data_IF_342138348806
#
_entry.id   IF_342138348806
#
_cell.length_a   1.000
_cell.length_b   1.000
_cell.length_c   1.000
_cell.angle_alpha   90.00
_cell.angle_beta   90.00
_cell.angle_gamma   90.00
#
_symmetry.space_group_name_H-M   'P 1'
#
loop_
_entity.id
_entity.type
_entity.pdbx_description
1 polymer ?
#
# COMPACT_ATOMS: atom_id res chain seq x y z
N UNK A 1 -11.80 5.62 -5.37
CA UNK A 1 -10.71 6.62 -4.54
C UNK A 1 -10.07 5.85 -3.63
N UNK A 2 -9.30 6.61 -3.03
CA UNK A 2 -8.11 6.30 -1.92
C UNK A 2 -8.68 6.86 -0.91
N UNK A 3 -8.41 6.66 -0.08
CA UNK A 3 -8.90 7.33 1.44
C UNK A 3 -6.77 7.36 2.20
N UNK A 4 -6.16 8.05 2.37
CA UNK A 4 -4.98 8.07 3.01
C UNK A 4 -4.98 8.12 4.71
N UNK A 5 -4.14 7.01 5.11
CA UNK A 5 -3.87 6.97 6.43
C UNK A 5 -2.27 7.52 6.60
N UNK A 6 -1.76 7.05 5.30
CA UNK A 6 -0.10 6.46 5.64
C UNK A 6 0.83 8.20 5.63
N UNK A 7 1.48 8.47 4.32
CA UNK A 7 2.38 9.68 4.19
C UNK A 7 1.55 10.84 3.62
N UNK A 8 0.84 10.96 3.08
CA UNK A 8 -0.07 12.07 2.91
C UNK A 8 -0.83 12.80 4.27
N UNK A 9 -0.65 12.22 5.27
CA UNK A 9 -1.31 12.53 6.43
C UNK A 9 -0.34 13.22 7.67
N UNK A 10 -0.13 14.01 7.88
CA UNK A 10 0.97 14.44 8.81
C UNK A 10 0.72 13.92 9.71
N UNK A 11 1.69 13.33 10.97
CA UNK A 11 1.59 12.50 12.33
C UNK A 11 0.68 13.11 13.29
N UNK A 12 0.65 14.37 13.87
CA UNK A 12 -0.02 14.97 14.63
C UNK A 12 -1.99 15.07 13.97
N UNK A 13 -2.20 14.77 12.74
CA UNK A 13 -3.28 14.84 12.08
C UNK A 13 -4.44 13.66 12.34
N UNK A 14 -3.16 12.04 12.37
CA UNK A 14 -3.57 10.81 11.87
C UNK A 14 -4.66 10.63 12.91
N UNK A 15 -5.07 10.89 14.28
CA UNK A 15 -6.11 10.79 15.01
C UNK A 15 -7.01 11.37 14.16
N UNK A 16 -7.27 12.46 13.82
CA UNK A 16 -8.45 13.03 13.28
C UNK A 16 -8.60 12.45 12.04
N UNK A 17 -7.74 12.05 11.42
CA UNK A 17 -7.91 11.46 10.07
C UNK A 17 -8.97 10.10 10.13
N UNK A 18 -8.70 8.99 11.24
CA UNK A 18 -9.11 8.00 11.60
C UNK A 18 -10.42 8.27 11.88
N UNK A 19 -10.89 9.37 12.53
CA UNK A 19 -12.27 9.70 13.05
C UNK A 19 -13.33 10.40 11.70
N UNK A 20 -12.36 10.75 11.12
CA UNK A 20 -13.27 11.60 9.76
C UNK A 20 -13.35 10.14 9.04
N UNK A 21 -12.35 8.98 8.58
CA UNK A 21 -12.41 7.54 7.95
C UNK A 21 -13.97 7.28 8.66
N UNK A 22 -14.52 6.88 9.72
CA UNK A 22 -15.45 6.20 10.67
C UNK A 22 -16.72 6.99 10.14
N UNK A 23 -16.24 8.99 10.09
CA UNK A 23 -17.62 9.48 10.03
C UNK A 23 -18.10 9.76 8.38
N UNK A 24 -17.13 9.16 7.66
CA UNK A 24 -17.66 8.78 5.92
C UNK A 24 -18.27 8.28 5.65
N UNK A 25 -19.20 9.09 5.09
CA UNK A 25 -20.64 8.31 4.19
C UNK A 25 -20.00 7.93 2.80
N UNK A 26 -18.72 7.84 2.38
CA UNK A 26 -18.61 6.88 0.74
C UNK A 26 -18.85 5.96 0.71
N UNK A 27 -18.87 5.62 -0.50
CA UNK A 27 -19.46 4.49 -1.13
C UNK A 27 -18.51 3.03 -0.89
N UNK A 28 -18.40 2.10 0.05
CA UNK A 28 -16.98 1.33 0.39
C UNK A 28 -16.87 0.54 -0.95
N UNK A 29 -17.51 0.40 -1.94
CA UNK A 29 -17.10 -0.84 -2.82
C UNK A 29 -16.62 0.52 -4.03
N UNK A 30 -16.50 1.62 -3.89
CA UNK A 30 -16.04 2.50 -4.05
C UNK A 30 -14.75 2.83 -3.35
N UNK A 31 -14.18 2.64 -2.93
CA UNK A 31 -12.79 3.27 -1.55
C UNK A 31 -12.06 2.26 -1.46
N UNK A 32 -10.66 2.67 -1.57
CA UNK A 32 -9.51 2.13 -0.97
C UNK A 32 -8.95 2.37 0.30
N UNK A 33 -8.89 2.12 1.04
CA UNK A 33 -7.86 3.05 2.51
C UNK A 33 -6.49 2.15 2.70
N UNK A 34 -5.80 3.34 2.16
CA UNK A 34 -4.23 3.37 2.19
C UNK A 34 -3.81 3.59 4.09
N UNK A 35 -3.15 2.05 4.36
CA UNK A 35 -2.97 1.92 6.18
C UNK A 35 -0.92 1.91 5.97
N UNK A 36 -1.07 2.90 7.11
CA UNK A 36 0.50 2.35 7.55
C UNK A 36 1.28 1.62 7.29
N UNK A 37 2.20 1.25 7.26
CA UNK A 37 3.31 0.48 7.14
C UNK A 37 2.79 -1.08 7.98
N UNK A 38 2.99 -2.06 7.78
CA UNK A 38 3.19 -3.17 8.73
C UNK A 38 4.01 -2.80 9.57
N UNK A 39 4.29 -3.20 11.21
CA UNK A 39 4.69 -3.17 12.18
C UNK A 39 5.00 -1.79 13.06
N UNK A 40 4.06 -0.90 12.47
CA UNK A 40 3.91 0.23 13.02
C UNK A 40 3.10 -0.01 14.23
N UNK A 41 2.97 0.90 15.27
CA UNK A 41 1.59 1.48 16.16
C UNK A 41 0.46 1.96 15.11
N UNK A 42 0.32 2.94 13.67
CA UNK A 42 -0.25 3.53 12.98
C UNK A 42 -1.03 2.60 12.44
N UNK A 43 -0.44 1.17 12.37
CA UNK A 43 -1.16 -0.05 10.98
C UNK A 43 -2.09 -0.73 12.08
N UNK A 44 -1.41 -0.85 13.50
CA UNK A 44 -2.46 -1.57 14.65
C UNK A 44 -3.72 -0.54 15.02
N UNK A 45 -3.56 0.93 14.72
CA UNK A 45 -4.68 2.09 15.39
C UNK A 45 -6.15 1.83 13.72
N UNK A 46 -4.72 1.78 12.38
CA UNK A 46 -5.39 1.95 11.30
C UNK A 46 -6.56 0.69 11.23
N UNK A 47 -5.96 -0.42 11.12
CA UNK A 47 -7.13 -1.70 11.23
C UNK A 47 -8.48 -1.60 12.66
N UNK A 48 -8.08 -1.23 13.64
CA UNK A 48 -8.76 -1.29 14.54
C UNK A 48 -9.85 -0.13 14.44
N UNK A 49 -9.26 0.90 13.47
CA UNK A 49 -9.96 1.99 13.13
C UNK A 49 -11.16 1.40 11.41
N UNK A 50 -10.64 0.69 11.08
CA UNK A 50 -11.47 0.05 9.80
C UNK A 50 -12.45 -1.22 10.10
N UNK A 51 -12.12 -1.39 11.59
CA UNK A 51 -13.39 -2.68 12.10
C UNK A 51 -14.15 -1.91 12.46
N UNK A 52 -14.29 -0.60 12.13
CA UNK A 52 -15.99 0.20 12.75
C UNK A 52 -16.02 0.52 11.47
N UNK A 53 -15.78 0.06 10.39
CA UNK A 53 -16.31 0.85 9.36
C UNK A 53 -16.63 -0.15 8.23
N UNK A 54 -17.39 0.09 7.11
CA UNK A 54 -17.57 -1.04 6.72
C UNK A 54 -16.63 -0.94 5.02
N UNK A 55 -15.95 -0.44 4.53
CA UNK A 55 -14.64 -0.34 4.09
C UNK A 55 -13.68 -1.60 3.58
N UNK A 56 -13.67 -2.18 2.45
CA UNK A 56 -13.40 -3.60 2.51
C UNK A 56 -11.81 -3.94 1.94
N UNK A 57 -11.63 -2.60 1.43
CA UNK A 57 -10.15 -2.97 0.35
C UNK A 57 -9.55 -1.96 0.95
N UNK A 58 -8.13 -2.80 1.33
CA UNK A 58 -7.38 -1.58 2.51
C UNK A 58 -5.73 -1.94 0.90
N UNK A 59 -5.49 -0.66 1.05
CA UNK A 59 -3.73 -0.97 0.52
C UNK A 59 -2.90 -0.58 1.74
N UNK A 60 -2.03 -1.83 1.27
CA UNK A 60 -0.59 -2.12 2.88
C UNK A 60 0.51 -1.09 2.22
N UNK A 61 0.49 -0.11 2.76
CA UNK A 61 2.28 0.78 2.33
C UNK A 61 3.41 -0.21 2.52
N UNK A 62 4.14 -0.21 1.80
CA UNK A 62 5.82 -0.39 2.00
C UNK A 62 5.48 -1.53 2.64
N UNK A 63 4.36 -2.92 2.04
CA UNK A 63 4.58 -4.24 1.68
C UNK A 63 5.98 -5.03 1.81
N UNK A 64 6.17 -5.74 2.35
CA UNK A 64 7.69 -6.39 2.44
C UNK A 64 7.51 -8.06 2.41
N UNK A 65 6.36 -8.44 2.77
CA UNK A 65 6.22 -10.00 2.81
C UNK A 65 5.05 -10.36 3.59
N UNK A 66 4.57 -11.50 2.95
CA UNK A 66 3.03 -11.76 3.29
C UNK A 66 2.95 -12.50 4.72
N UNK A 67 3.56 -12.44 5.08
CA UNK A 67 3.92 -12.70 6.57
C UNK A 67 2.83 -11.25 7.00
N UNK A 68 3.30 -10.25 6.68
CA UNK A 68 3.11 -9.00 7.45
C UNK A 68 1.04 -9.27 7.29
N UNK A 69 0.99 -9.69 6.24
CA UNK A 69 -0.92 -9.49 5.84
C UNK A 69 -1.98 -10.81 6.97
N UNK A 70 -0.81 -11.78 8.12
CA UNK A 70 -1.48 -12.26 8.96
C UNK A 70 -2.18 -11.50 9.76
N UNK A 71 -2.37 -10.38 10.19
CA UNK A 71 -2.92 -9.93 11.24
C UNK A 71 -4.22 -8.88 10.30
N UNK A 72 -4.25 -8.94 9.25
CA UNK A 72 -5.44 -8.17 8.44
C UNK A 72 -6.63 -9.63 8.25
N UNK A 73 -7.84 -8.63 8.44
CA UNK A 73 -9.50 -9.78 9.05
C UNK A 73 -8.86 -10.16 7.28
N UNK A 74 -9.84 -11.36 7.26
CA UNK A 74 -10.17 -12.06 6.15
C UNK A 74 -11.25 -11.85 5.01
N UNK A 75 -11.83 -10.38 5.45
CA UNK A 75 -12.98 -9.90 5.04
C UNK A 75 -12.57 -8.97 3.88
N UNK A 76 -10.96 -8.53 4.12
CA UNK A 76 -10.41 -7.15 3.60
C UNK A 76 -9.91 -8.11 2.04
N UNK A 77 -9.90 -7.41 1.35
CA UNK A 77 -9.17 -7.32 -0.63
C UNK A 77 -8.20 -6.39 0.11
N UNK A 78 -7.06 -7.01 -0.62
CA UNK A 78 -5.63 -6.11 -0.12
C UNK A 78 -5.02 -5.49 -1.43
N UNK A 79 -4.67 -4.42 -1.98
CA UNK A 79 -3.64 -3.85 -2.72
C UNK A 79 -2.22 -4.03 -1.76
N UNK A 80 -1.69 -5.07 -2.16
CA UNK A 80 -0.02 -4.49 -2.11
C UNK A 80 0.75 -3.47 -2.44
N UNK A 81 1.15 -2.37 -1.93
CA UNK A 81 2.38 -1.57 -2.17
C UNK A 81 3.64 -1.71 -2.17
N UNK A 82 4.29 -2.39 -3.37
CA UNK A 82 5.34 -2.42 -3.79
C UNK A 82 6.11 -1.56 -3.71
N UNK A 83 6.84 -0.35 -2.57
CA UNK A 83 7.52 0.72 -2.85
C UNK A 83 8.90 0.64 -2.06
N UNK A 84 9.20 -0.58 -1.86
CA UNK A 84 10.57 -1.29 -1.17
C UNK A 84 11.34 -2.12 -2.01
N UNK A 85 12.60 -2.08 -1.73
CA UNK A 85 13.30 -2.89 -2.52
C UNK A 85 12.70 -4.69 -2.41
N UNK A 86 12.89 -4.65 -1.09
CA UNK A 86 12.11 -6.05 -0.81
C UNK A 86 10.85 -6.28 -1.41
N UNK A 87 9.99 -5.27 -1.04
CA UNK A 87 8.43 -5.00 -1.76
C UNK A 87 8.32 -5.47 -3.45
N UNK A 88 9.71 -4.94 -4.25
CA UNK A 88 9.25 -5.24 -5.55
C UNK A 88 10.16 -6.84 -5.45
N UNK A 89 10.63 -7.32 -5.11
CA UNK A 89 11.64 -8.61 -4.88
C UNK A 89 10.51 -9.19 -4.45
N UNK A 90 9.67 -9.45 -4.45
CA UNK A 90 8.96 -10.34 -3.56
C UNK A 90 7.13 -10.53 -4.29
N UNK A 91 6.85 -9.53 -5.25
CA UNK A 91 6.02 -8.94 -5.85
C UNK A 91 5.01 -9.83 -6.53
N UNK A 92 5.46 -11.64 -6.86
CA UNK A 92 4.92 -12.52 -7.30
C UNK A 92 4.33 -13.25 -5.89
N UNK A 93 5.25 -13.38 -4.40
CA UNK A 93 5.02 -13.79 -3.45
C UNK A 93 3.27 -13.15 -2.88
N UNK A 94 3.15 -11.59 -3.28
CA UNK A 94 1.62 -10.83 -3.00
C UNK A 94 0.84 -11.59 -4.02
N UNK A 95 0.88 -11.55 -5.32
CA UNK A 95 0.67 -11.75 -6.04
C UNK A 95 -0.66 -13.43 -6.35
N UNK A 96 0.66 -14.49 -5.32
CA UNK A 96 -0.01 -15.14 -4.96
C UNK A 96 -0.86 -15.52 -3.66
N UNK A 97 -0.99 -14.54 -2.92
CA UNK A 97 -1.89 -14.41 -1.22
C UNK A 97 -3.27 -14.45 -1.57
N UNK A 98 -4.01 -15.18 -1.04
CA UNK A 98 -5.64 -15.48 -1.48
C UNK A 98 -6.47 -14.07 -1.27
N UNK A 99 -5.69 -12.81 -0.60
CA UNK A 99 -6.36 -12.13 -0.24
C UNK A 99 -5.80 -10.72 -1.33
N UNK A 100 -4.80 -10.86 -1.93
CA UNK A 100 -4.29 -10.19 -2.64
C UNK A 100 -5.02 -9.85 -3.98
N UNK A 101 -5.80 -8.43 -4.30
CA UNK A 101 -6.43 -8.58 -5.30
C UNK A 101 -6.02 -7.59 -6.38
N UNK A 102 -4.95 -6.81 -6.00
CA UNK A 102 -3.80 -5.79 -6.86
C UNK A 102 -2.95 -5.89 -5.85
N UNK A 103 -1.81 -5.54 -7.28
CA UNK A 103 -0.37 -4.79 -6.64
C UNK A 103 -0.38 -3.51 -7.40
N UNK A 104 0.01 -2.31 -6.51
CA UNK A 104 0.50 -1.31 -7.02
C UNK A 104 2.02 -1.19 -6.67
N UNK A 105 2.70 0.22 -7.33
CA UNK A 105 4.30 0.58 -7.07
C UNK A 105 4.15 1.97 -6.57
N UNK A 106 4.92 2.21 -6.12
CA UNK A 106 5.79 3.29 -5.81
C UNK A 106 7.24 3.81 -5.98
N UNK A 107 7.83 5.05 -6.89
CA UNK A 107 8.35 5.43 -7.24
C UNK A 107 9.50 6.08 -6.00
N UNK A 108 9.34 6.72 -5.57
CA UNK A 108 9.47 8.04 -4.93
C UNK A 108 10.18 6.95 -3.26
N UNK A 109 9.69 6.68 -2.73
CA UNK A 109 9.93 5.31 -1.86
C UNK A 109 10.33 4.26 -2.09
N UNK A 110 10.16 3.77 -3.20
CA UNK A 110 11.24 3.18 -3.97
C UNK A 110 13.08 3.51 -3.79
N UNK A 111 13.17 4.58 -4.55
CA UNK A 111 14.50 4.48 -4.69
C UNK A 111 15.04 5.30 -2.76
N UNK A 112 13.95 6.15 -2.24
CA UNK A 112 14.20 6.69 -0.79
C UNK A 112 15.15 5.14 -0.32
N UNK A 113 14.05 3.78 -0.44
CA UNK A 113 14.58 2.71 0.01
C UNK A 113 15.95 2.27 -0.24
N UNK A 114 16.09 2.79 -1.47
CA UNK A 114 17.68 2.54 -2.05
C UNK A 114 18.83 3.41 -1.88
N UNK A 115 18.25 4.62 -0.64
CA UNK A 115 19.25 5.50 -0.25
C UNK A 115 20.02 6.26 -1.46
N UNK A 116 18.59 6.60 -2.53
CA UNK A 116 18.55 7.25 -3.53
C UNK A 116 17.94 8.54 -3.22
N UNK A 117 17.96 10.22 -4.44
CA UNK A 117 17.55 11.29 -3.53
C UNK A 117 16.60 11.91 -4.95
N UNK A 118 15.56 10.73 -5.98
CA UNK A 118 14.90 11.05 -7.07
C UNK A 118 14.81 10.13 -7.65
N UNK A 119 13.60 9.48 -8.07
CA UNK A 119 12.96 8.48 -8.65
C UNK A 119 13.11 8.64 -10.64
N UNK A 120 13.53 9.80 -11.02
CA UNK A 120 13.43 10.74 -11.85
C UNK A 120 14.69 11.21 -12.77
N UNK A 121 15.32 11.35 -13.93
CA UNK A 121 16.18 11.69 -14.88
C UNK A 121 15.77 13.71 -15.09
N UNK A 122 16.58 14.37 -15.30
CA UNK A 122 16.56 15.60 -15.77
C UNK A 122 15.39 15.78 -16.55
N UNK A 123 15.13 15.15 -17.78
CA UNK A 123 14.36 14.86 -18.55
C UNK A 123 12.53 14.12 -18.30
N UNK A 124 12.40 14.08 -17.23
CA UNK A 124 11.65 13.78 -16.19
C UNK A 124 11.23 11.83 -16.65
N UNK A 125 11.72 11.58 -17.18
CA UNK A 125 11.87 9.99 -17.51
C UNK A 125 12.59 9.03 -16.21
N UNK A 126 11.36 8.37 -16.09
CA UNK A 126 12.18 7.31 -14.67
C UNK A 126 13.61 6.71 -14.67
N UNK A 127 14.42 6.80 -13.61
CA UNK A 127 15.74 5.98 -13.63
C UNK A 127 15.19 4.63 -14.12
N UNK A 128 16.40 3.63 -14.29
CA UNK A 128 16.06 2.48 -14.92
C UNK A 128 15.58 1.68 -13.64
N UNK A 129 16.02 1.94 -12.44
CA UNK A 129 15.53 1.05 -11.61
C UNK A 129 14.04 1.10 -11.06
N UNK A 130 13.63 2.16 -11.19
CA UNK A 130 12.28 2.36 -11.47
C UNK A 130 10.96 1.83 -12.23
N UNK A 131 11.98 2.10 -13.64
CA UNK A 131 11.12 1.24 -14.61
C UNK A 131 11.18 -0.44 -14.89
N UNK A 132 12.31 -0.87 -14.07
CA UNK A 132 12.41 -2.43 -13.86
C UNK A 132 11.27 -2.73 -12.56
N UNK A 133 10.90 -1.96 -11.39
CA UNK A 133 10.33 -1.91 -10.53
C UNK A 133 8.97 -2.16 -11.15
N UNK A 134 8.61 -1.43 -11.94
CA UNK A 134 7.02 -1.07 -12.72
C UNK A 134 6.78 -2.18 -13.52
N UNK A 135 7.91 -2.82 -14.53
CA UNK A 135 7.79 -4.09 -15.05
C UNK A 135 7.62 -5.17 -14.52
N UNK A 136 8.18 -5.03 -12.90
CA UNK A 136 8.62 -6.36 -12.43
C UNK A 136 6.93 -6.62 -11.66
N UNK A 137 6.32 -5.46 -11.06
CA UNK A 137 5.21 -5.51 -10.47
C UNK A 137 4.12 -5.90 -11.29
N UNK A 138 3.99 -5.52 -12.60
CA UNK A 138 2.83 -5.17 -13.40
C UNK A 138 3.39 -7.08 -14.14
N UNK A 139 4.07 -7.76 -14.27
CA UNK A 139 3.92 -9.05 -14.64
C UNK A 139 3.87 -9.95 -13.87
N UNK A 140 4.39 -9.51 -12.51
CA UNK A 140 3.85 -10.37 -11.45
C UNK A 140 2.07 -10.05 -11.34
N UNK A 141 1.56 -9.21 -11.11
CA UNK A 141 -0.17 -9.03 -11.16
C UNK A 141 -0.51 -9.80 -12.12
N UNK A 142 0.04 -9.41 -13.91
CA UNK A 142 -0.43 -10.40 -14.74
C UNK A 142 -0.61 -12.10 -15.20
N UNK A 143 0.61 -12.64 -14.31
CA UNK A 143 1.14 -13.87 -14.07
C UNK A 143 -0.63 -14.45 -13.48
N UNK A 144 -1.67 -13.96 -12.47
CA UNK A 144 -2.27 -14.31 -11.72
C UNK A 144 -3.84 -14.12 -12.56
N UNK A 145 -3.69 -13.03 -13.69
CA UNK A 145 -5.38 -13.19 -14.22
C UNK A 145 -5.47 -11.89 -13.82
#
# INVERSE_FOLDING_TARGET
MILDLEDAVAPGAKVAARGALIESELDPDRVIVRVNPPGTDGFIADLATLSQTDYRTVMVAKAETVKQFKNIDGRFSIIALCETARGVAHAEKFAAHRQVVGLMWGAEDLVASLGGTGSRKPNGRYRDVARYARARVLLAAGARG
#
